data_IF_089122614494
#
_entry.id   IF_089122614494
#
_cell.length_a   1.000
_cell.length_b   1.000
_cell.length_c   1.000
_cell.angle_alpha   90.00
_cell.angle_beta   90.00
_cell.angle_gamma   90.00
#
_symmetry.space_group_name_H-M   'P 1'
#
loop_
_entity.id
_entity.type
_entity.pdbx_description
1 polymer ?
#
# COMPACT_ATOMS: atom_id res chain seq x y z
N UNK A 1 -24.31 9.98 -2.86
CA UNK A 1 -22.97 9.72 -3.79
C UNK A 1 -23.14 8.84 -4.66
N UNK A 2 -22.41 9.31 -5.76
CA UNK A 2 -23.14 8.12 -7.18
C UNK A 2 -22.06 7.06 -7.31
N UNK A 3 -22.11 6.27 -7.17
CA UNK A 3 -21.13 4.89 -7.10
C UNK A 3 -20.80 4.86 -9.06
N UNK A 4 -19.36 4.77 -8.49
CA UNK A 4 -18.65 4.30 -10.33
C UNK A 4 -18.81 2.92 -10.65
N UNK A 5 -19.78 2.98 -11.95
CA UNK A 5 -20.62 1.90 -12.60
C UNK A 5 -19.48 0.73 -13.02
N UNK A 6 -18.34 1.46 -13.42
CA UNK A 6 -16.71 0.34 -13.50
C UNK A 6 -16.11 -0.22 -12.55
N UNK A 7 -15.97 0.56 -11.48
CA UNK A 7 -15.47 -0.33 -10.45
C UNK A 7 -16.41 -1.31 -9.81
N UNK A 8 -17.63 -1.12 -9.93
CA UNK A 8 -18.71 -2.09 -9.18
C UNK A 8 -18.69 -3.41 -10.24
N UNK A 9 -18.98 -2.94 -11.34
CA UNK A 9 -18.98 -3.68 -12.40
C UNK A 9 -17.21 -4.77 -12.49
N UNK A 10 -16.27 -4.43 -12.40
CA UNK A 10 -15.10 -5.20 -12.03
C UNK A 10 -15.38 -5.83 -10.39
N UNK A 11 -15.85 -5.48 -9.79
CA UNK A 11 -16.16 -5.83 -8.83
C UNK A 11 -16.84 -7.57 -8.76
N UNK A 12 -17.81 -7.23 -9.24
CA UNK A 12 -18.93 -8.18 -9.81
C UNK A 12 -17.92 -9.10 -10.80
N UNK A 13 -17.05 -8.89 -11.10
CA UNK A 13 -16.24 -9.97 -11.76
C UNK A 13 -15.58 -10.60 -11.39
N UNK A 14 -14.62 -10.06 -10.29
CA UNK A 14 -13.72 -10.83 -9.58
C UNK A 14 -14.17 -12.04 -8.66
N UNK A 15 -13.26 -12.63 -8.22
CA UNK A 15 -13.28 -13.86 -7.31
C UNK A 15 -12.34 -13.90 -6.10
N UNK A 16 -12.60 -14.11 -5.28
CA UNK A 16 -11.41 -13.89 -4.06
C UNK A 16 -11.52 -12.67 -3.46
N UNK A 17 -11.98 -11.45 -3.94
CA UNK A 17 -11.91 -10.25 -2.85
C UNK A 17 -12.37 -10.38 -1.84
N UNK A 18 -11.85 -9.62 -1.12
CA UNK A 18 -11.98 -9.91 0.83
C UNK A 18 -12.77 -8.18 1.11
N UNK A 19 -14.13 -8.55 1.62
CA UNK A 19 -14.90 -7.52 2.01
C UNK A 19 -14.95 -7.32 3.81
N UNK A 20 -14.07 -6.15 4.45
CA UNK A 20 -14.39 -6.54 5.82
C UNK A 20 -15.15 -5.20 6.11
N UNK A 21 -16.13 -5.35 6.82
CA UNK A 21 -16.15 -4.03 8.17
C UNK A 21 -15.18 -3.33 8.30
N UNK A 22 -15.27 -2.16 8.14
CA UNK A 22 -14.74 -0.72 8.32
C UNK A 22 -14.28 -0.56 10.17
N UNK A 23 -15.72 -1.01 10.95
CA UNK A 23 -15.61 -1.01 12.61
C UNK A 23 -14.84 -1.42 13.32
N UNK A 24 -14.02 -0.33 14.05
CA UNK A 24 -12.87 -0.54 15.02
C UNK A 24 -11.74 -1.46 13.86
N UNK A 25 -11.30 -0.80 12.70
CA UNK A 25 -10.37 -1.68 12.09
C UNK A 25 -9.43 -0.21 11.55
N UNK A 26 -8.48 -0.43 11.53
CA UNK A 26 -7.01 0.37 10.95
C UNK A 26 -7.23 0.50 9.43
N UNK A 27 -8.13 1.38 8.47
CA UNK A 27 -8.17 1.13 7.42
C UNK A 27 -7.03 1.72 6.41
N UNK A 28 -6.41 0.56 5.79
CA UNK A 28 -5.43 1.05 4.92
C UNK A 28 -5.86 0.76 3.16
N UNK A 29 -5.54 1.78 2.49
CA UNK A 29 -5.62 1.95 1.20
C UNK A 29 -4.13 1.51 0.22
N UNK A 30 -4.33 0.11 0.26
CA UNK A 30 -2.72 -0.44 -0.85
C UNK A 30 -3.62 -0.19 -2.32
N UNK A 31 -2.22 0.61 -2.63
CA UNK A 31 -2.44 1.63 -4.04
C UNK A 31 -1.16 0.74 -5.16
N UNK A 32 -1.98 0.72 -6.38
CA UNK A 32 -0.82 0.21 -7.06
C UNK A 32 -0.97 1.34 -7.94
N UNK A 33 0.01 2.12 -8.30
CA UNK A 33 0.50 3.63 -8.64
C UNK A 33 0.44 3.73 -10.13
N UNK A 34 -0.84 2.60 -10.98
CA UNK A 34 -0.73 2.36 -12.30
C UNK A 34 -2.24 1.36 -12.60
N UNK A 35 -2.51 1.34 -14.07
CA UNK A 35 -3.64 0.82 -14.07
C UNK A 35 -4.20 -0.48 -13.19
N UNK A 36 -5.10 -0.69 -13.15
CA UNK A 36 -6.09 -1.91 -12.24
C UNK A 36 -5.24 -3.43 -13.17
N UNK A 37 -5.21 -3.30 -14.40
CA UNK A 37 -4.87 -4.77 -15.13
C UNK A 37 -3.30 -4.82 -14.76
N UNK A 38 -2.66 -4.04 -14.90
CA UNK A 38 -0.97 -4.11 -14.41
C UNK A 38 -1.12 -4.57 -12.66
N UNK A 39 -1.67 -4.07 -11.87
CA UNK A 39 -1.41 -4.17 -10.39
C UNK A 39 -2.18 -5.67 -10.06
N UNK A 40 -3.50 -6.09 -10.72
CA UNK A 40 -3.52 -7.54 -10.98
C UNK A 40 -2.69 -8.67 -11.13
N UNK A 41 -1.91 -8.04 -12.40
CA UNK A 41 -0.83 -8.91 -13.16
C UNK A 41 0.59 -8.99 -11.62
N UNK A 42 -0.04 -8.52 -11.02
CA UNK A 42 1.34 -8.48 -9.89
C UNK A 42 1.23 -9.42 -8.75
N UNK A 43 1.90 -10.36 -8.35
CA UNK A 43 1.53 -11.53 -7.57
C UNK A 43 2.10 -10.95 -6.52
N UNK A 44 3.13 -10.32 -6.08
CA UNK A 44 3.61 -9.63 -4.88
C UNK A 44 2.73 -8.37 -4.53
N UNK A 45 1.75 -7.58 -4.73
CA UNK A 45 0.93 -6.86 -4.85
C UNK A 45 -0.37 -7.69 -4.50
N UNK A 46 -0.60 -9.16 -5.10
CA UNK A 46 -1.17 -9.70 -4.49
C UNK A 46 -1.50 -10.07 -2.67
N UNK A 47 -0.26 -10.82 -3.11
CA UNK A 47 0.39 -11.50 -1.82
C UNK A 47 0.24 -10.19 -0.45
N UNK A 48 0.66 -9.03 -0.49
CA UNK A 48 0.54 -7.94 0.19
C UNK A 48 -0.72 -7.62 0.56
N UNK A 49 -2.43 -7.64 -0.02
CA UNK A 49 -3.51 -7.28 0.03
C UNK A 49 -3.55 -8.72 0.72
N UNK A 50 -3.54 -9.81 -0.02
CA UNK A 50 -3.92 -10.94 1.09
C UNK A 50 -3.55 -10.76 2.72
N UNK A 51 -2.24 -10.68 2.86
CA UNK A 51 -1.24 -10.71 4.26
C UNK A 51 -1.54 -9.41 5.31
N UNK A 52 -2.00 -8.39 4.68
CA UNK A 52 -2.23 -7.37 5.34
C UNK A 52 -3.96 -7.86 5.86
N UNK A 53 -5.00 -8.49 4.93
CA UNK A 53 -6.23 -8.79 5.06
C UNK A 53 -6.06 -10.23 6.05
N UNK A 54 -5.45 -10.58 6.39
CA UNK A 54 -5.48 -12.05 7.50
C UNK A 54 -5.40 -11.59 8.86
N UNK A 55 -4.61 -9.59 9.31
CA UNK A 55 -5.31 -9.36 10.53
C UNK A 55 -6.04 -9.32 10.75
N UNK A 56 -7.31 -9.07 11.87
CA UNK A 56 -8.48 -8.91 12.42
C UNK A 56 -8.61 -7.32 12.00
N UNK A 57 -7.73 -6.61 12.82
CA UNK A 57 -7.87 -5.41 13.07
C UNK A 57 -7.62 -4.62 12.18
N UNK A 58 -7.36 -4.74 10.82
CA UNK A 58 -7.11 -4.30 9.97
C UNK A 58 -8.24 -4.53 8.63
N UNK A 59 -8.54 -3.55 7.90
CA UNK A 59 -9.30 -3.56 7.06
C UNK A 59 -8.27 -2.93 5.42
N UNK A 60 -8.00 -3.19 4.13
CA UNK A 60 -7.42 -3.14 3.99
C UNK A 60 -8.26 -3.41 2.01
N UNK A 61 -7.68 -2.39 1.35
CA UNK A 61 -8.66 -1.88 0.20
C UNK A 61 -7.54 -1.80 -0.71
N UNK A 62 -7.84 -2.00 -2.17
CA UNK A 62 -7.05 -1.86 -3.29
C UNK A 62 -7.37 -0.37 -4.27
N UNK A 63 -6.32 0.38 -4.42
CA UNK A 63 -6.68 1.77 -5.10
C UNK A 63 -5.95 1.65 -6.69
N UNK A 64 -5.78 1.76 -7.36
CA UNK A 64 -5.48 2.29 -8.73
C UNK A 64 -5.65 3.15 -9.51
N UNK A 65 -4.43 3.76 -10.51
CA UNK A 65 -4.63 5.05 -11.27
C UNK A 65 -4.94 4.81 -12.27
N UNK A 66 -5.95 4.54 -12.99
CA UNK A 66 -6.57 4.56 -14.19
C UNK A 66 -7.17 5.79 -14.50
N UNK A 67 -8.42 6.76 -13.97
CA UNK A 67 -8.80 7.70 -14.91
C UNK A 67 -7.81 8.75 -13.93
N UNK A 68 -6.58 9.53 -14.88
CA UNK A 68 -5.88 10.14 -14.22
C UNK A 68 -6.49 11.55 -13.88
N UNK A 69 -7.76 11.79 -14.45
CA UNK A 69 -8.71 13.19 -14.44
C UNK A 69 -9.28 13.01 -13.03
N UNK A 70 -9.79 12.36 -12.49
CA UNK A 70 -10.11 11.43 -11.28
C UNK A 70 -9.89 11.32 -9.86
N UNK A 71 -9.91 11.97 -8.86
CA UNK A 71 -9.67 11.38 -7.78
C UNK A 71 -9.44 9.97 -7.69
N UNK A 72 -9.24 9.20 -7.22
CA UNK A 72 -9.05 7.65 -7.01
C UNK A 72 -9.96 7.33 -5.70
N UNK A 73 -10.72 6.50 -6.31
CA UNK A 73 -11.26 5.45 -5.26
C UNK A 73 -11.20 3.94 -4.46
N UNK A 74 -11.64 3.41 -3.63
CA UNK A 74 -10.83 2.40 -3.39
C UNK A 74 -11.90 1.12 -4.36
N UNK A 75 -11.23 0.19 -4.17
CA UNK A 75 -12.11 -0.71 -5.31
C UNK A 75 -13.29 -1.22 -4.82
N UNK A 76 -13.11 -1.45 -3.29
CA UNK A 76 -14.07 -2.56 -2.46
C UNK A 76 -15.82 -1.54 -2.25
N UNK A 77 -14.95 -0.60 -1.13
CA UNK A 77 -15.85 0.84 -0.67
C UNK A 77 -16.19 1.72 -1.53
N UNK A 78 -15.21 2.14 -2.36
CA UNK A 78 -15.53 2.98 -3.69
C UNK A 78 -15.22 4.38 -2.49
N UNK A 79 -14.33 4.60 -1.47
CA UNK A 79 -13.63 5.24 -0.39
C UNK A 79 -12.59 6.56 -1.19
N UNK A 80 -12.68 7.66 -1.01
CA UNK A 80 -11.66 8.41 -1.36
C UNK A 80 -10.43 8.14 -0.03
N UNK A 81 -9.27 8.48 -1.10
CA UNK A 81 -8.08 8.37 0.09
C UNK A 81 -8.03 8.74 1.53
N UNK A 82 -8.72 10.20 2.08
CA UNK A 82 -8.81 10.98 2.73
C UNK A 82 -9.36 10.20 3.73
N UNK A 83 -10.31 8.36 3.90
CA UNK A 83 -11.12 8.56 4.36
C UNK A 83 -10.18 7.24 5.26
N UNK A 84 -8.57 6.80 4.24
CA UNK A 84 -7.85 5.70 5.57
C UNK A 84 -7.01 6.31 6.08
N UNK A 85 -6.40 5.50 6.97
CA UNK A 85 -5.70 5.76 8.42
C UNK A 85 -3.95 6.12 7.57
N UNK A 86 -3.94 4.89 6.42
CA UNK A 86 -2.31 4.40 6.08
C UNK A 86 -2.76 4.35 4.40
N UNK A 87 -1.77 4.96 3.09
CA UNK A 87 -1.88 5.34 2.26
C UNK A 87 -0.15 4.25 1.82
N UNK A 88 -0.65 2.44 1.21
CA UNK A 88 0.80 2.09 1.07
C UNK A 88 0.87 1.97 -0.68
N UNK A 89 1.59 2.06 -0.95
CA UNK A 89 2.24 2.55 -2.20
C UNK A 89 3.41 1.09 -2.48
N UNK A 90 2.50 -0.03 -3.38
CA UNK A 90 3.44 -0.82 -3.97
C UNK A 90 3.87 -0.30 -5.37
N UNK A 91 5.03 -0.13 -5.56
CA UNK A 91 6.45 0.27 -6.70
C UNK A 91 7.08 -0.53 -7.51
N UNK A 92 6.60 -0.83 -8.55
CA UNK A 92 7.70 -2.10 -9.05
C UNK A 92 7.54 -1.45 -9.81
N UNK A 93 7.60 -0.54 -10.89
CA UNK A 93 8.62 0.10 -11.79
C UNK A 93 8.66 1.55 -11.83
N UNK A 94 10.32 2.00 -11.97
CA UNK A 94 10.55 2.86 -12.01
C UNK A 94 9.55 4.45 -12.59
N UNK A 95 9.36 3.91 -13.24
CA UNK A 95 7.89 4.77 -14.42
C UNK A 95 6.77 5.06 -13.43
N UNK A 96 6.48 4.30 -12.64
CA UNK A 96 5.73 4.34 -11.56
C UNK A 96 5.52 5.95 -10.47
N UNK A 97 7.22 6.41 -10.37
CA UNK A 97 7.13 7.41 -9.45
C UNK A 97 6.61 8.86 -10.34
N UNK A 98 6.27 8.94 -11.37
CA UNK A 98 5.43 10.11 -12.30
C UNK A 98 4.14 9.93 -11.66
N UNK A 99 3.50 8.59 -11.59
CA UNK A 99 1.74 8.14 -11.01
C UNK A 99 2.06 8.43 -9.46
N UNK A 100 3.18 8.10 -8.57
CA UNK A 100 2.69 8.52 -7.29
C UNK A 100 2.34 9.93 -7.19
N UNK A 101 3.46 10.68 -7.71
CA UNK A 101 3.53 11.96 -7.44
C UNK A 101 1.70 13.17 -8.56
N UNK A 102 1.63 12.17 -9.10
CA UNK A 102 0.12 12.78 -9.94
C UNK A 102 -1.03 12.21 -8.92
N UNK A 103 -1.20 10.86 -8.28
CA UNK A 103 -1.74 10.63 -7.72
C UNK A 103 -2.12 11.13 -6.29
N UNK A 104 -1.03 11.65 -5.77
CA UNK A 104 -0.69 12.29 -4.51
C UNK A 104 -1.24 13.61 -4.38
N UNK A 105 -1.37 14.21 -5.60
CA UNK A 105 -1.90 15.78 -5.82
C UNK A 105 -3.00 15.63 -6.69
N UNK A 106 -3.84 14.37 -7.16
CA UNK A 106 -5.18 14.39 -7.37
C UNK A 106 -6.15 14.14 -5.94
N UNK A 107 -5.52 13.38 -4.84
CA UNK A 107 -6.28 12.79 -3.95
C UNK A 107 -6.30 14.47 -2.88
N UNK A 108 -6.84 14.56 -1.50
CA UNK A 108 -6.89 15.50 -0.78
C UNK A 108 -5.55 15.45 0.51
N UNK A 109 -4.54 15.07 -0.25
CA UNK A 109 -3.13 14.67 0.77
C UNK A 109 -1.96 15.38 0.48
N UNK A 110 -1.44 16.03 0.93
CA UNK A 110 -0.32 17.05 0.94
C UNK A 110 0.56 16.04 0.26
N UNK A 111 1.41 16.76 -0.96
CA UNK A 111 2.42 16.16 -1.84
C UNK A 111 3.25 15.82 -1.03
N UNK A 112 4.05 16.75 -0.49
CA UNK A 112 4.94 16.56 0.51
C UNK A 112 5.23 16.27 1.46
N UNK A 113 5.91 14.94 2.36
CA UNK A 113 5.78 14.94 3.55
C UNK A 113 6.22 15.54 4.84
N UNK A 114 6.47 16.93 4.60
CA UNK A 114 6.77 17.81 5.53
C UNK A 114 5.55 18.56 5.48
N UNK A 115 4.67 18.60 4.66
CA UNK A 115 3.48 19.41 4.80
C UNK A 115 2.40 18.30 5.48
N UNK A 116 2.72 17.41 6.03
CA UNK A 116 1.40 16.58 6.56
C UNK A 116 1.39 16.30 8.09
N UNK A 117 0.43 16.49 8.90
CA UNK A 117 0.41 16.35 10.33
C UNK A 117 -0.76 14.87 10.55
N UNK A 118 -1.12 14.81 11.84
CA UNK A 118 -1.78 13.44 12.31
C UNK A 118 -3.19 13.86 11.75
N UNK A 119 -3.80 15.05 11.02
CA UNK A 119 -4.96 14.97 10.20
C UNK A 119 -5.36 14.14 9.22
N UNK A 120 -3.91 14.09 7.89
CA UNK A 120 -3.46 13.03 7.18
C UNK A 120 -3.34 11.90 7.15
N UNK A 121 -3.50 11.17 5.96
CA UNK A 121 -3.17 9.54 6.17
C UNK A 121 -1.74 9.61 6.57
N UNK A 122 -1.05 8.46 7.09
CA UNK A 122 0.34 7.91 6.82
C UNK A 122 0.84 7.32 5.62
N UNK A 123 1.49 8.19 4.89
CA UNK A 123 2.08 7.59 3.51
C UNK A 123 3.39 6.60 3.63
N UNK A 124 3.01 5.79 3.16
CA UNK A 124 4.66 4.49 2.70
C UNK A 124 4.40 3.97 1.47
N UNK A 125 5.40 3.50 1.14
CA UNK A 125 5.87 2.65 0.45
C UNK A 125 6.87 1.55 0.27
N UNK A 126 6.46 0.69 -0.35
CA UNK A 126 7.11 -0.57 -0.81
C UNK A 126 7.38 -0.95 -1.84
N UNK A 127 7.77 -2.34 -2.18
CA UNK A 127 8.29 -2.77 -3.74
C UNK A 127 9.90 -2.94 -4.10
N UNK A 128 10.03 -3.89 -5.02
CA UNK A 128 11.13 -3.80 -5.49
C UNK A 128 12.05 -2.12 -6.19
N UNK A 129 11.46 -1.72 -6.46
CA UNK A 129 12.02 0.06 -7.33
C UNK A 129 12.58 0.88 -5.76
N UNK A 130 11.30 0.63 -4.41
CA UNK A 130 11.45 1.22 -3.62
C UNK A 130 12.92 0.31 -2.57
N UNK A 131 13.20 -0.61 -2.91
CA UNK A 131 13.98 -1.79 -1.84
C UNK A 131 15.18 -1.55 -2.41
N UNK A 132 15.41 -0.73 -4.04
CA UNK A 132 16.56 -0.69 -4.75
C UNK A 132 17.32 0.55 -4.04
N UNK A 133 16.27 1.98 -4.86
CA UNK A 133 16.51 3.41 -4.07
C UNK A 133 15.76 3.77 -3.84
N UNK A 134 15.12 4.48 -2.48
CA UNK A 134 14.14 5.06 -2.33
C UNK A 134 14.08 6.57 -2.20
N UNK A 135 15.56 7.05 -2.17
CA UNK A 135 16.07 7.96 -2.01
C UNK A 135 14.99 9.37 -3.16
N UNK A 136 15.16 9.21 -4.59
CA UNK A 136 14.07 9.91 -5.63
C UNK A 136 12.88 10.22 -4.87
N UNK A 137 11.92 9.25 -4.20
CA UNK A 137 10.74 9.07 -3.81
C UNK A 137 10.58 10.11 -2.14
N UNK A 138 12.06 10.33 -1.30
CA UNK A 138 11.90 10.49 -0.21
C UNK A 138 11.25 11.41 0.14
N UNK A 139 10.73 12.95 -0.60
CA UNK A 139 10.04 14.07 0.14
C UNK A 139 8.80 13.46 -0.10
N UNK A 140 8.32 12.88 -0.57
CA UNK A 140 6.65 12.60 -0.28
C UNK A 140 6.36 11.88 0.37
N UNK A 141 6.70 11.01 0.95
CA UNK A 141 6.44 9.53 1.68
C UNK A 141 7.10 9.89 3.39
N UNK A 142 6.18 9.22 3.75
CA UNK A 142 6.55 9.37 5.21
C UNK A 142 7.96 8.77 6.07
N UNK A 143 7.15 7.02 5.60
CA UNK A 143 8.11 5.71 5.52
C UNK A 143 8.45 5.06 4.47
N UNK A 144 9.38 4.40 4.37
CA UNK A 144 9.69 3.03 3.11
C UNK A 144 9.81 2.03 3.75
N UNK A 145 9.19 0.84 3.33
CA UNK A 145 9.58 -0.76 3.77
C UNK A 145 10.60 -1.62 2.70
N UNK A 146 11.73 -1.36 3.34
CA UNK A 146 12.81 -1.99 2.08
C UNK A 146 13.30 -3.22 2.42
N UNK A 147 13.16 -4.53 1.44
CA UNK A 147 12.81 -5.50 1.83
C UNK A 147 11.64 -6.06 1.59
N UNK A 148 11.47 -7.70 2.30
CA UNK A 148 10.56 -8.46 1.41
C UNK A 148 9.06 -7.97 2.64
N UNK A 149 8.12 -7.87 2.45
CA UNK A 149 7.01 -7.37 2.61
C UNK A 149 6.32 -8.01 4.14
N UNK A 150 6.54 -9.73 3.86
CA UNK A 150 5.89 -10.75 4.59
C UNK A 150 6.72 -10.80 5.70
N UNK A 151 8.22 -10.07 6.14
CA UNK A 151 9.15 -9.59 7.42
C UNK A 151 8.75 -8.67 7.96
N UNK A 152 8.38 -7.36 7.22
CA UNK A 152 8.32 -5.92 7.61
C UNK A 152 6.90 -5.85 8.17
N UNK A 153 5.85 -6.34 7.43
CA UNK A 153 4.16 -5.75 7.89
C UNK A 153 4.28 -6.47 9.07
N UNK A 154 4.25 -7.67 10.06
CA UNK A 154 3.69 -7.68 10.94
C UNK A 154 4.71 -6.84 12.26
N UNK A 155 5.71 -6.74 12.26
CA UNK A 155 6.19 -4.86 13.30
C UNK A 155 5.62 -4.16 12.96
N UNK A 156 5.83 -3.86 11.58
CA UNK A 156 5.58 -2.45 11.53
C UNK A 156 3.99 -1.95 11.78
N UNK A 157 3.41 -3.00 11.13
CA UNK A 157 1.63 -2.92 11.66
C UNK A 157 1.08 -2.79 13.13
N UNK A 158 2.19 -3.45 14.24
CA UNK A 158 2.46 -3.37 15.36
C UNK A 158 2.14 -1.89 16.21
N UNK A 159 3.59 -1.43 15.40
CA UNK A 159 3.69 -0.17 15.63
C UNK A 159 2.14 0.73 15.20
N UNK A 160 2.10 0.66 13.53
CA UNK A 160 0.43 1.67 12.79
C UNK A 160 -0.26 1.57 14.09
N UNK A 161 -1.36 -0.13 14.44
CA UNK A 161 -2.09 -0.05 15.78
C UNK A 161 -2.19 0.78 16.49
N UNK A 162 -0.73 0.63 17.26
CA UNK A 162 -0.58 1.68 18.70
C UNK A 162 -0.59 2.58 18.81
N UNK A 163 -0.11 3.34 17.15
CA UNK A 163 0.85 4.70 17.72
C UNK A 163 -0.77 5.59 16.74
N UNK A 164 -1.16 4.71 15.36
CA UNK A 164 -1.84 5.78 14.58
C UNK A 164 -2.68 7.35 15.12
N UNK A 165 -3.06 7.16 16.06
CA UNK A 165 -3.78 8.14 16.64
C UNK A 165 -2.99 9.24 17.78
N UNK A 166 -1.19 8.73 17.95
CA UNK A 166 -0.47 9.52 18.27
C UNK A 166 -0.18 10.60 17.50
N UNK A 167 0.74 11.49 18.22
CA UNK A 167 1.83 12.24 17.25
C UNK A 167 2.60 11.81 16.32
N UNK A 168 1.96 12.59 15.26
CA UNK A 168 3.14 11.87 13.54
C UNK A 168 4.44 11.99 14.18
N UNK A 169 5.39 12.62 14.91
CA UNK A 169 6.59 12.16 15.10
C UNK A 169 7.13 10.83 16.11
N UNK A 170 6.12 10.65 17.29
CA UNK A 170 6.16 9.45 17.94
C UNK A 170 6.05 8.19 17.20
N UNK A 171 5.31 8.15 15.99
CA UNK A 171 4.68 7.40 15.09
C UNK A 171 5.88 7.24 14.26
N UNK A 172 6.72 8.14 13.78
CA UNK A 172 7.62 7.86 12.95
C UNK A 172 8.76 7.55 13.50
N UNK A 173 9.00 7.49 14.78
CA UNK A 173 10.47 7.22 15.58
C UNK A 173 9.98 5.52 15.59
N UNK A 174 8.59 5.51 16.31
CA UNK A 174 8.13 3.86 16.29
C UNK A 174 8.91 3.28 15.34
N UNK A 175 8.15 3.94 14.09
CA UNK A 175 8.43 2.57 12.56
C UNK A 175 10.04 2.68 12.67
N UNK A 176 10.71 4.12 12.44
CA UNK A 176 12.17 3.60 12.55
C UNK A 176 12.70 2.74 13.16
N UNK A 177 12.29 2.48 14.56
CA UNK A 177 12.86 1.07 15.29
C UNK A 177 12.52 -0.72 14.64
N UNK A 178 11.79 -0.19 13.50
CA UNK A 178 11.43 -1.28 12.93
C UNK A 178 12.59 -1.77 11.51
N UNK A 179 13.18 -2.94 11.67
CA UNK A 179 13.69 -3.41 10.88
C UNK A 179 14.14 -3.44 9.35
N UNK A 180 13.98 -2.66 8.42
CA UNK A 180 13.73 -2.43 7.03
C UNK A 180 12.90 -1.63 6.45
N UNK A 181 12.41 -0.67 8.01
CA UNK A 181 11.91 0.60 7.92
C UNK A 181 12.63 1.67 7.84
N UNK A 182 13.07 2.78 6.67
CA UNK A 182 13.43 3.83 6.40
C UNK A 182 12.53 4.77 6.30
N UNK A 183 12.75 6.01 7.17
CA UNK A 183 12.05 7.38 7.31
C UNK A 183 13.02 8.24 7.35
N UNK A 184 12.84 9.21 6.17
CA UNK A 184 13.87 10.37 5.73
C UNK A 184 14.03 10.96 6.59
N UNK A 185 12.80 11.64 7.27
CA UNK A 185 12.93 13.20 8.47
C UNK A 185 13.86 12.77 9.15
N UNK A 186 14.14 11.26 10.21
CA UNK A 186 14.82 10.59 11.01
C UNK A 186 16.32 10.12 11.13
N UNK A 187 16.78 9.77 9.47
CA UNK A 187 17.60 9.66 9.05
C UNK A 187 19.37 10.51 9.50
N UNK A 188 19.74 9.38 9.37
CA UNK A 188 21.54 9.75 10.25
C UNK A 188 22.62 9.64 9.83
N UNK A 189 22.46 9.02 8.52
CA UNK A 189 23.57 8.24 7.95
C UNK A 189 23.71 6.64 8.24
N UNK A 190 22.80 5.71 9.28
CA UNK A 190 22.68 4.80 9.48
C UNK A 190 22.37 3.83 8.27
N UNK A 191 23.29 2.65 8.31
CA UNK A 191 22.52 1.93 7.00
C UNK A 191 21.10 1.23 7.30
N UNK A 192 20.08 1.16 6.39
CA UNK A 192 18.82 0.64 6.88
C UNK A 192 19.91 -1.27 6.26
N UNK A 193 18.81 -1.84 7.14
CA UNK A 193 19.06 -3.79 6.96
C UNK A 193 17.96 -3.80 5.96
N UNK A 194 18.01 -4.40 4.43
CA UNK A 194 16.93 -4.38 3.63
C UNK A 194 16.59 -6.01 4.84
N UNK A 195 15.28 -6.32 4.37
CA UNK A 195 14.60 -7.51 4.95
C UNK A 195 14.91 -8.32 4.01
N UNK A 196 14.08 -10.00 4.18
CA UNK A 196 14.36 -10.92 3.52
C UNK A 196 13.46 -12.04 4.55
N UNK A 197 13.04 -13.30 3.42
CA UNK A 197 12.47 -14.17 4.49
C UNK A 197 13.63 -15.20 4.35
N UNK A 198 13.40 -15.88 5.37
CA UNK A 198 14.37 -17.13 6.03
C UNK A 198 14.25 -17.88 5.46
N UNK A 199 12.95 -18.84 5.22
CA UNK A 199 12.57 -19.71 4.81
C UNK A 199 11.20 -19.38 4.16
N UNK A 200 11.32 -19.78 2.53
CA UNK A 200 10.25 -19.36 1.22
C UNK A 200 9.17 -20.24 1.66
N UNK A 201 9.57 -21.18 2.19
CA UNK A 201 8.39 -22.29 1.98
C UNK A 201 7.15 -21.82 3.38
N UNK A 202 6.98 -20.49 3.73
CA UNK A 202 6.69 -20.51 5.36
C UNK A 202 5.77 -19.05 4.56
N UNK A 203 5.34 -18.65 3.47
CA UNK A 203 4.83 -17.82 2.48
C UNK A 203 3.91 -18.35 1.02
N UNK A 204 3.18 -18.87 1.15
CA UNK A 204 2.91 -19.42 -0.11
C UNK A 204 2.07 -18.35 -1.09
N UNK A 205 2.86 -17.50 -2.28
CA UNK A 205 2.61 -16.35 -2.90
C UNK A 205 1.99 -17.36 -3.73
N UNK A 206 0.56 -17.19 -4.04
CA UNK A 206 -0.58 -17.32 -5.11
C UNK A 206 -1.57 -16.49 -5.45
N UNK A 207 -2.13 -16.44 -6.68
CA UNK A 207 -3.17 -15.76 -6.94
C UNK A 207 -4.59 -15.25 -5.72
N UNK A 208 -4.83 -14.74 -5.23
CA UNK A 208 -5.73 -14.42 -4.27
C UNK A 208 -6.66 -13.49 -5.06
N UNK A 209 -6.84 -13.05 -5.75
CA UNK A 209 -8.02 -12.39 -7.06
C UNK A 209 -8.06 -13.16 -8.11
N UNK A 210 -8.60 -13.75 -8.11
CA UNK A 210 -9.35 -13.59 -9.74
C UNK A 210 -10.00 -13.00 -10.38
N UNK A 211 -9.96 -12.33 -11.73
CA UNK A 211 -10.29 -11.73 -12.34
C UNK A 211 -9.73 -11.86 -14.19
N UNK A 212 -10.63 -11.64 -15.22
CA UNK A 212 -10.40 -11.88 -16.75
C UNK A 212 -9.88 -10.31 -17.12
N UNK A 213 -9.82 -8.88 -16.23
CA UNK A 213 -8.96 -7.94 -16.28
C UNK A 213 -7.95 -7.87 -16.05
N UNK A 214 -6.70 -8.65 -16.41
CA UNK A 214 -5.51 -9.03 -16.15
C UNK A 214 -4.61 -10.03 -17.21
N UNK A 215 -3.29 -9.50 -17.60
CA UNK A 215 -2.60 -10.60 -18.14
C UNK A 215 -2.71 -11.67 -17.98
N UNK A 216 -2.47 -12.31 -16.61
CA UNK A 216 -3.07 -14.03 -16.64
C UNK A 216 -4.46 -13.98 -16.15
N UNK A 217 -5.47 -13.01 -16.50
CA UNK A 217 -6.96 -14.02 -15.95
C UNK A 217 -7.46 -15.12 -16.11
N UNK A 218 -6.77 -15.96 -17.41
CA UNK A 218 -7.12 -17.21 -17.04
C UNK A 218 -6.51 -18.47 -16.52
N UNK A 219 -5.44 -17.85 -16.05
CA UNK A 219 -4.43 -18.69 -15.23
C UNK A 219 -4.75 -18.36 -13.49
N UNK A 220 -3.92 -19.37 -12.74
CA UNK A 220 -3.49 -19.38 -11.32
C UNK A 220 -2.58 -18.91 -11.33
N UNK A 221 -1.89 -18.21 -10.56
CA UNK A 221 -0.27 -18.01 -10.62
C UNK A 221 -0.21 -18.96 -9.10
N UNK A 222 1.00 -19.59 -8.85
CA UNK A 222 2.01 -19.82 -7.58
C UNK A 222 3.10 -19.90 -8.23
N UNK A 223 3.80 -19.37 -7.00
CA UNK A 223 5.09 -18.84 -6.94
C UNK A 223 6.05 -19.70 -5.97
#
# INVERSE_FOLDING_TARGET
MIWNEKLRRRLTRERGTILKDWGGKTPIALIYPNTYYIGMSNLGFQTIYRLLNSYDDIVCERVFWEDREKEPLSVESQRPLSDFAVLAFSISYELDYLNVVQLLKSSATPLFAADRDESHPLVIAGGPCVSANPEPLAPFFDCFAIGEGEVILPPMLKVITEAIHSKREELLQGLSSVPGIYVPSLHRDVPISRQWVRKIDDFATTSVILTPETELGQMYLIE
#
